data_IF_222492563345
#
_entry.id   IF_222492563345
#
_cell.length_a   1.000
_cell.length_b   1.000
_cell.length_c   1.000
_cell.angle_alpha   90.00
_cell.angle_beta   90.00
_cell.angle_gamma   90.00
#
_symmetry.space_group_name_H-M   'P 1'
#
loop_
_entity.id
_entity.type
_entity.pdbx_description
1 polymer ?
#
# COMPACT_ATOMS: atom_id res chain seq x y z
N UNK A 1 16.44 2.73 9.67
CA UNK A 1 16.56 4.13 10.16
C UNK A 1 17.95 4.39 9.17
N UNK A 2 17.38 5.62 8.52
CA UNK A 2 18.75 5.99 7.39
C UNK A 2 19.76 6.13 8.28
N UNK A 3 19.56 6.98 9.06
CA UNK A 3 20.83 7.23 10.80
C UNK A 3 21.11 6.23 11.46
N UNK A 4 20.95 5.33 11.54
CA UNK A 4 20.96 4.21 12.47
C UNK A 4 21.26 2.79 12.12
N UNK A 5 20.49 2.70 10.70
CA UNK A 5 20.49 1.40 9.76
C UNK A 5 19.36 0.66 11.01
N UNK A 6 18.87 1.12 12.02
CA UNK A 6 17.84 0.06 12.70
C UNK A 6 16.64 -0.02 12.16
N UNK A 7 15.58 -1.00 12.45
CA UNK A 7 14.37 -0.92 12.30
C UNK A 7 13.77 0.12 13.38
N UNK A 8 12.47 0.55 12.91
CA UNK A 8 12.17 1.60 13.83
C UNK A 8 10.36 0.92 14.51
N UNK A 9 10.48 -0.24 12.95
CA UNK A 9 8.75 -0.65 13.83
C UNK A 9 8.51 -1.75 12.60
N UNK A 10 7.93 -2.55 13.12
CA UNK A 10 7.04 -3.95 12.18
C UNK A 10 5.93 -3.92 12.19
N UNK A 11 4.90 -3.44 11.21
CA UNK A 11 3.81 -3.80 10.81
C UNK A 11 3.17 -4.70 10.58
N UNK A 12 2.30 -4.81 10.66
CA UNK A 12 1.55 -6.48 10.41
C UNK A 12 1.49 -6.85 9.01
N UNK A 13 1.41 -7.75 8.01
CA UNK A 13 1.42 -7.59 6.78
C UNK A 13 0.37 -8.31 6.56
N UNK A 14 -0.88 -8.01 6.01
CA UNK A 14 -1.88 -8.64 5.50
C UNK A 14 -2.19 -8.81 4.41
N UNK A 15 -1.38 -7.99 3.25
CA UNK A 15 -1.33 -8.93 2.08
C UNK A 15 0.47 -8.52 1.91
N UNK A 16 0.87 -9.75 1.23
CA UNK A 16 1.76 -10.63 1.15
C UNK A 16 2.96 -9.40 0.03
N UNK A 17 2.29 -8.65 -1.18
CA UNK A 17 2.43 -8.34 -2.19
C UNK A 17 1.93 -6.70 -2.53
N UNK A 18 1.42 -6.01 -1.46
CA UNK A 18 1.03 -4.57 -1.30
C UNK A 18 2.04 -4.16 -0.64
N UNK A 19 2.69 -2.99 -0.38
CA UNK A 19 3.49 -2.02 0.18
C UNK A 19 3.29 -1.14 0.24
N UNK A 20 3.10 -0.34 1.70
CA UNK A 20 2.82 1.24 2.08
C UNK A 20 3.48 2.32 1.56
N UNK A 21 2.83 3.68 1.32
CA UNK A 21 3.19 4.80 1.14
C UNK A 21 3.10 5.71 1.90
N UNK A 22 3.79 6.69 2.52
CA UNK A 22 3.78 7.77 3.43
C UNK A 22 3.15 8.70 2.73
N UNK A 23 2.15 9.42 3.16
CA UNK A 23 1.51 10.45 3.20
C UNK A 23 1.30 11.49 4.60
N UNK A 24 0.41 12.54 3.72
CA UNK A 24 0.20 13.62 4.83
C UNK A 24 2.24 14.20 5.33
N UNK A 25 2.58 14.49 4.37
CA UNK A 25 4.01 15.29 4.95
C UNK A 25 4.86 14.48 5.78
N UNK A 26 5.25 12.57 5.06
CA UNK A 26 5.34 11.50 6.00
C UNK A 26 5.27 10.89 7.32
N UNK A 27 3.81 12.58 7.91
CA UNK A 27 3.58 11.55 9.04
C UNK A 27 2.39 10.60 9.45
N UNK A 28 2.02 10.46 8.30
CA UNK A 28 1.12 8.43 8.05
C UNK A 28 1.82 7.98 6.96
N UNK A 29 1.09 6.13 7.16
CA UNK A 29 1.44 5.60 6.51
C UNK A 29 0.20 4.49 5.68
N UNK A 30 0.19 4.90 5.04
CA UNK A 30 -0.90 3.59 4.29
C UNK A 30 -0.42 2.55 4.19
N UNK A 31 -0.96 1.69 4.22
CA UNK A 31 -0.56 -0.01 4.26
C UNK A 31 -1.85 -0.65 3.57
N UNK A 32 -1.75 -0.84 2.18
CA UNK A 32 -3.10 -1.72 1.64
C UNK A 32 -4.51 -1.00 2.40
N UNK A 33 -4.98 -1.98 2.93
CA UNK A 33 -6.28 -0.47 3.44
C UNK A 33 -6.23 -0.28 4.70
N UNK A 34 -4.50 0.11 5.56
CA UNK A 34 -5.12 0.38 6.99
C UNK A 34 -3.81 1.85 6.62
N UNK A 35 -4.61 2.79 7.56
CA UNK A 35 -3.81 4.03 7.54
C UNK A 35 -3.46 4.28 8.95
N UNK A 36 -2.17 4.56 9.11
CA UNK A 36 -1.03 4.23 10.30
C UNK A 36 -0.24 5.38 10.89
N UNK A 37 -0.47 6.17 11.96
CA UNK A 37 0.22 7.41 12.25
C UNK A 37 1.20 6.90 12.37
N UNK A 38 2.74 7.54 12.29
CA UNK A 38 4.02 7.19 12.48
C UNK A 38 4.53 7.73 13.32
N UNK A 39 3.61 8.48 14.51
CA UNK A 39 4.44 9.14 15.59
C UNK A 39 4.08 8.24 16.89
N UNK A 40 2.63 7.52 16.74
CA UNK A 40 1.99 6.64 17.76
C UNK A 40 2.12 4.89 17.59
N UNK A 41 2.41 5.08 16.37
CA UNK A 41 1.86 3.46 16.05
C UNK A 41 0.58 2.93 16.08
N UNK A 42 -0.63 4.00 16.29
CA UNK A 42 -1.76 3.93 16.28
C UNK A 42 -2.28 3.72 14.79
N UNK A 43 -3.63 2.66 14.30
CA UNK A 43 -4.18 3.12 13.32
C UNK A 43 -5.26 3.74 13.97
N UNK A 44 -5.50 4.73 12.71
CA UNK A 44 -6.02 5.59 12.42
C UNK A 44 -7.02 5.62 11.73
N UNK A 45 -7.09 4.29 10.59
CA UNK A 45 -8.63 4.62 9.82
C UNK A 45 -8.73 2.76 9.12
N UNK A 46 -9.07 2.53 8.97
CA UNK A 46 -9.60 0.93 7.93
C UNK A 46 -10.04 1.41 6.33
N UNK A 47 -9.59 1.59 5.24
CA UNK A 47 -10.12 1.92 3.85
C UNK A 47 -10.18 1.02 3.15
N UNK A 48 -11.44 0.20 3.36
CA UNK A 48 -11.51 -1.18 2.69
C UNK A 48 -11.85 -1.32 1.21
N UNK A 49 -12.31 -0.14 0.32
CA UNK A 49 -11.99 -0.11 -0.97
C UNK A 49 -10.82 0.52 -1.26
N UNK A 50 -9.36 0.29 -1.01
CA UNK A 50 -8.16 0.13 -1.65
C UNK A 50 -7.86 -1.34 -1.46
N UNK A 51 -8.50 -2.02 -1.09
CA UNK A 51 -8.03 -3.87 -1.33
C UNK A 51 -8.03 -3.88 -2.40
N UNK A 52 -6.65 -4.41 -2.47
CA UNK A 52 -5.75 -5.23 -3.88
C UNK A 52 -5.79 -4.07 -4.68
N UNK A 53 -5.42 -2.63 -4.00
CA UNK A 53 -5.07 -1.49 -4.66
C UNK A 53 -3.52 -1.11 -4.17
N UNK A 54 -2.50 -1.31 -5.38
CA UNK A 54 -1.26 -0.31 -5.29
C UNK A 54 -1.41 1.14 -5.33
N UNK A 55 -1.26 1.85 -4.28
CA UNK A 55 -1.27 3.52 -4.21
C UNK A 55 0.03 3.82 -4.16
N UNK A 56 -0.02 5.13 -4.94
CA UNK A 56 1.23 5.31 -5.06
C UNK A 56 0.57 7.24 -4.62
N UNK A 57 2.10 8.03 -4.42
CA UNK A 57 1.77 9.29 -4.36
C UNK A 57 2.05 9.92 -5.84
N UNK A 58 1.51 11.17 -6.19
CA UNK A 58 1.63 11.88 -7.05
C UNK A 58 2.16 12.91 -6.32
N UNK A 59 3.03 13.90 -7.44
CA UNK A 59 3.36 15.26 -7.34
C UNK A 59 2.66 16.24 -6.93
N UNK A 60 1.57 16.15 -6.76
CA UNK A 60 0.60 17.00 -5.93
C UNK A 60 0.06 15.45 -4.40
N UNK A 61 0.25 16.43 -3.59
CA UNK A 61 0.39 15.58 -2.02
C UNK A 61 -0.88 15.58 -2.02
N UNK A 62 -2.18 16.20 -2.53
CA UNK A 62 -3.22 16.43 -2.75
C UNK A 62 -4.15 15.24 -3.35
N UNK A 63 -3.06 14.03 -4.15
CA UNK A 63 -3.88 13.28 -5.03
C UNK A 63 -2.90 11.59 -5.01
N UNK A 64 -3.47 10.58 -5.16
CA UNK A 64 -3.36 9.54 -4.81
C UNK A 64 -3.38 8.95 -6.27
N UNK A 65 -2.24 7.86 -6.78
CA UNK A 65 -2.90 7.55 -8.03
C UNK A 65 -2.86 5.65 -7.58
N UNK A 66 -4.11 5.55 -7.37
CA UNK A 66 -4.16 3.66 -7.26
C UNK A 66 -4.64 2.75 -8.84
N UNK A 67 -3.75 1.31 -8.30
CA UNK A 67 -3.34 1.05 -9.36
C UNK A 67 -4.47 -0.36 -9.01
N UNK A 68 -5.04 -1.60 -9.67
CA UNK A 68 -5.33 -2.65 -9.32
C UNK A 68 -4.60 -3.49 -9.48
N UNK A 69 -4.22 -4.94 -8.63
CA UNK A 69 -3.45 -5.98 -8.62
C UNK A 69 -4.08 -6.69 -9.44
N UNK A 70 -3.52 -7.53 -9.99
CA UNK A 70 -3.94 -8.72 -11.21
C UNK A 70 -4.00 -10.01 -10.19
N UNK A 71 -5.07 -10.50 -10.17
CA UNK A 71 -5.73 -11.39 -9.76
C UNK A 71 -4.93 -12.96 -9.53
N UNK A 72 -4.19 -13.00 -10.37
CA UNK A 72 -3.19 -14.17 -10.64
C UNK A 72 -2.00 -13.97 -9.83
N UNK A 73 -2.03 -13.35 -8.60
CA UNK A 73 -1.27 -13.15 -7.61
C UNK A 73 -1.67 -13.59 -6.52
N UNK A 74 -2.63 -14.15 -6.15
CA UNK A 74 -2.62 -14.79 -5.22
C UNK A 74 -1.97 -16.02 -4.83
N UNK A 75 -0.96 -16.42 -3.42
CA UNK A 75 -0.31 -17.28 -3.49
C UNK A 75 -1.15 -18.56 -2.80
N UNK A 76 -1.25 -19.32 -3.59
CA UNK A 76 -2.51 -20.67 -3.78
C UNK A 76 -1.84 -21.31 -3.07
N UNK A 77 -0.36 -21.45 -2.92
CA UNK A 77 0.65 -22.28 -2.03
C UNK A 77 1.71 -21.54 -1.91
N UNK A 78 2.58 -22.10 -0.41
CA UNK A 78 3.75 -21.53 0.28
C UNK A 78 5.02 -21.55 -0.69
N UNK A 79 4.77 -22.65 -0.72
CA UNK A 79 6.41 -23.02 -1.30
C UNK A 79 6.55 -22.79 -2.50
N UNK A 80 5.45 -22.33 -3.39
CA UNK A 80 5.49 -22.13 -4.74
C UNK A 80 6.17 -20.52 -4.89
N UNK A 81 5.19 -19.61 -3.71
CA UNK A 81 5.79 -18.61 -3.62
C UNK A 81 7.26 -18.35 -2.89
N UNK A 82 7.52 -19.27 -2.17
CA UNK A 82 9.35 -19.17 -1.78
C UNK A 82 10.45 -20.00 -2.80
N UNK A 83 9.99 -20.81 -4.00
CA UNK A 83 10.57 -20.41 -5.02
C UNK A 83 10.63 -19.58 -5.83
N UNK A 84 9.23 -19.00 -6.05
CA UNK A 84 9.32 -18.29 -7.40
C UNK A 84 8.98 -16.58 -7.05
N UNK A 85 9.65 -15.97 -5.44
CA UNK A 85 9.28 -15.13 -4.95
C UNK A 85 9.73 -13.64 -5.95
N UNK A 86 10.99 -14.17 -6.94
CA UNK A 86 11.44 -12.76 -7.83
C UNK A 86 10.33 -12.55 -8.90
N UNK A 87 9.55 -13.70 -9.73
CA UNK A 87 9.01 -13.66 -10.72
C UNK A 87 7.69 -13.06 -10.10
N UNK A 88 7.06 -13.09 -8.76
CA UNK A 88 6.16 -11.97 -8.06
C UNK A 88 6.26 -10.67 -8.38
N UNK A 89 6.42 -10.49 -9.35
CA UNK A 89 6.23 -8.35 -8.98
C UNK A 89 4.68 -8.30 -9.35
N UNK A 90 4.76 -7.29 -8.71
CA UNK A 90 3.60 -6.52 -8.47
C UNK A 90 2.90 -6.11 -10.15
N UNK A 91 1.97 -7.05 -10.71
CA UNK A 91 1.32 -7.08 -11.89
C UNK A 91 0.54 -6.05 -12.07
N UNK A 92 0.35 -4.91 -12.17
CA UNK A 92 -0.49 -4.10 -12.30
C UNK A 92 -2.17 -4.65 -13.31
N UNK A 93 -3.03 -4.03 -12.80
CA UNK A 93 -3.86 -4.17 -13.56
C UNK A 93 -4.37 -3.39 -14.43
N UNK A 94 -5.19 -3.62 -15.28
CA UNK A 94 -5.34 -2.77 -16.42
C UNK A 94 -6.36 -1.32 -16.02
N UNK A 95 -6.68 -1.33 -14.55
CA UNK A 95 -7.36 0.07 -14.15
C UNK A 95 -6.35 0.58 -13.39
N UNK A 96 -6.68 1.99 -13.32
CA UNK A 96 -6.32 3.15 -13.01
C UNK A 96 -7.67 3.55 -12.39
N UNK A 97 -7.30 4.79 -11.08
CA UNK A 97 -8.11 5.39 -10.22
C UNK A 97 -7.21 6.60 -9.91
N UNK A 98 -8.06 7.78 -9.44
CA UNK A 98 -7.45 9.03 -8.68
C UNK A 98 -7.98 8.79 -7.02
N UNK A 99 -7.38 8.88 -6.49
CA UNK A 99 -7.93 9.44 -5.07
C UNK A 99 -7.31 10.64 -4.48
N UNK A 100 -8.13 11.23 -3.83
CA UNK A 100 -7.91 12.57 -2.74
C UNK A 100 -7.13 11.93 -1.49
N UNK A 101 -5.90 12.30 -1.12
CA UNK A 101 -4.97 12.46 -0.26
C UNK A 101 -5.64 12.14 1.37
N UNK A 102 -6.65 12.64 1.01
CA UNK A 102 -7.58 13.30 2.56
C UNK A 102 -8.83 12.30 3.25
N UNK A 103 -9.08 12.28 1.67
CA UNK A 103 -10.86 11.39 2.80
C UNK A 103 -10.33 9.76 1.37
N UNK A 104 -9.95 9.45 0.84
CA UNK A 104 -9.34 8.08 0.09
C UNK A 104 -10.49 7.97 -0.83
N UNK A 105 -11.41 9.46 -1.67
CA UNK A 105 -12.33 8.73 -1.91
C UNK A 105 -12.10 8.57 -3.42
N UNK A 106 -12.51 8.29 -4.46
CA UNK A 106 -12.35 8.20 -6.04
C UNK A 106 -12.46 9.53 -6.82
N UNK A 107 -11.84 10.39 -7.09
CA UNK A 107 -11.83 11.61 -7.59
C UNK A 107 -12.68 11.46 -9.15
N UNK A 108 -12.40 10.44 -9.88
CA UNK A 108 -12.99 10.32 -11.17
C UNK A 108 -14.00 8.74 -11.40
N UNK A 109 -15.28 9.09 -11.25
CA UNK A 109 -16.15 7.73 -11.76
C UNK A 109 -16.24 7.65 -13.07
#
# INVERSE_FOLDING_TARGET
CIRSGKLIHNFYRFSPHISGIFINSNLEVLINTELWDLRTFNLLERIPHLNDIVVKRTLDENILLGTCVRQNYRITNLNDHLQHWREFKTTYGNRAALYSSRDFSELVK
#
